data_IF_103880177266
#
_entry.id   IF_103880177266
#
_cell.length_a   1.000
_cell.length_b   1.000
_cell.length_c   1.000
_cell.angle_alpha   90.00
_cell.angle_beta   90.00
_cell.angle_gamma   90.00
#
_symmetry.space_group_name_H-M   'P 1'
#
loop_
_entity.id
_entity.type
_entity.pdbx_description
1 polymer ?
#
# COMPACT_ATOMS: atom_id res chain seq x y z
N UNK A 1 20.55 -1.80 -20.55
CA UNK A 1 19.28 -1.17 -20.85
C UNK A 1 18.52 -1.56 -19.50
N UNK A 2 17.75 -0.27 -18.22
CA UNK A 2 17.33 -0.80 -17.54
C UNK A 2 15.71 -1.05 -18.17
N UNK A 3 15.38 -1.86 -17.39
CA UNK A 3 13.45 -2.06 -17.48
C UNK A 3 13.16 -1.43 -16.69
N UNK A 4 12.51 -0.38 -16.77
CA UNK A 4 11.48 0.17 -15.19
C UNK A 4 10.34 -0.60 -15.33
N UNK A 5 10.26 -1.09 -14.09
CA UNK A 5 9.07 -2.21 -14.26
C UNK A 5 8.81 -1.67 -12.44
N UNK A 6 7.25 -1.01 -12.58
CA UNK A 6 6.21 -1.09 -11.55
C UNK A 6 5.60 -1.86 -10.61
N UNK A 7 5.69 -1.89 -9.73
CA UNK A 7 5.32 -3.26 -9.03
C UNK A 7 3.77 -2.57 -7.92
N UNK A 8 2.41 -3.03 -8.23
CA UNK A 8 1.75 -2.84 -7.69
C UNK A 8 0.75 -4.55 -6.85
N UNK A 9 1.08 -3.84 -5.69
CA UNK A 9 -0.27 -4.98 -4.90
C UNK A 9 -1.44 -5.13 -5.53
N UNK A 10 -1.78 -6.19 -5.91
CA UNK A 10 -3.51 -6.11 -6.19
C UNK A 10 -4.33 -7.81 -5.54
N UNK A 11 -5.60 -7.65 -5.72
CA UNK A 11 -6.48 -8.50 -5.52
C UNK A 11 -7.02 -8.52 -6.68
N UNK A 12 -7.37 -10.10 -7.09
CA UNK A 12 -8.24 -10.24 -7.84
C UNK A 12 -9.82 -11.04 -7.30
N UNK A 13 -10.95 -10.12 -7.89
CA UNK A 13 -12.31 -10.50 -7.56
C UNK A 13 -12.75 -11.26 -9.06
N UNK A 14 -14.11 -11.88 -8.31
CA UNK A 14 -15.01 -12.52 -9.42
C UNK A 14 -15.80 -11.32 -9.70
N UNK A 15 -16.97 -12.15 -10.59
CA UNK A 15 -18.13 -10.99 -11.11
C UNK A 15 -19.14 -11.06 -10.10
N UNK A 16 -18.96 -11.73 -8.51
CA UNK A 16 -20.35 -11.37 -7.22
C UNK A 16 -19.19 -10.87 -6.96
N UNK A 17 -17.82 -10.24 -6.68
CA UNK A 17 -17.18 -9.38 -5.83
C UNK A 17 -16.73 -10.59 -4.78
N UNK A 18 -16.13 -12.16 -4.99
CA UNK A 18 -15.65 -13.05 -4.26
C UNK A 18 -14.15 -12.93 -4.49
N UNK A 19 -13.41 -12.96 -3.34
CA UNK A 19 -11.86 -12.87 -3.56
C UNK A 19 -11.64 -14.15 -4.13
N UNK A 20 -10.43 -14.28 -5.37
CA UNK A 20 -10.24 -15.35 -6.10
C UNK A 20 -8.49 -15.01 -5.87
N UNK A 21 -7.75 -13.65 -6.07
CA UNK A 21 -6.77 -13.69 -5.46
C UNK A 21 -6.75 -12.94 -4.19
N UNK A 22 -6.56 -12.90 -2.87
CA UNK A 22 -6.37 -12.48 -2.24
C UNK A 22 -5.26 -11.31 -1.73
N UNK A 23 -4.12 -11.70 -2.47
CA UNK A 23 -2.35 -11.01 -2.81
C UNK A 23 -1.67 -11.33 -3.76
N UNK A 24 -1.55 -10.57 -4.58
CA UNK A 24 -0.46 -10.63 -6.19
C UNK A 24 0.13 -9.29 -6.39
N UNK A 25 1.14 -9.11 -6.96
CA UNK A 25 1.73 -8.36 -7.56
C UNK A 25 1.35 -8.13 -8.86
N UNK A 26 1.01 -6.93 -9.31
CA UNK A 26 0.94 -6.63 -10.85
C UNK A 26 2.29 -6.39 -10.98
N UNK A 27 3.26 -6.29 -12.36
CA UNK A 27 4.42 -5.83 -12.90
C UNK A 27 4.03 -5.14 -14.13
N UNK A 28 4.34 -3.83 -14.38
CA UNK A 28 3.71 -3.29 -15.26
C UNK A 28 5.37 -3.01 -16.33
N UNK A 29 5.70 -2.77 -17.42
CA UNK A 29 6.77 -2.16 -17.91
C UNK A 29 6.80 -2.53 -19.46
N UNK A 30 7.80 -1.89 -19.88
CA UNK A 30 8.33 -1.86 -21.89
C UNK A 30 7.78 -3.02 -22.08
N UNK A 31 7.15 -3.52 -22.73
CA UNK A 31 6.44 -4.65 -23.21
C UNK A 31 5.86 -5.76 -22.58
N UNK A 32 5.75 -5.86 -21.00
CA UNK A 32 5.35 -6.47 -20.00
C UNK A 32 4.65 -6.61 -18.82
N UNK A 33 3.58 -6.77 -19.03
CA UNK A 33 2.39 -6.91 -18.28
C UNK A 33 2.16 -8.57 -17.24
N UNK A 34 2.21 -8.28 -15.84
CA UNK A 34 1.83 -10.13 -15.25
C UNK A 34 1.37 -9.64 -13.99
N UNK A 35 0.70 -10.61 -13.65
CA UNK A 35 0.14 -11.13 -12.02
C UNK A 35 1.35 -11.67 -11.65
N UNK A 36 2.03 -11.53 -10.95
CA UNK A 36 2.78 -12.56 -9.97
C UNK A 36 2.47 -13.04 -8.80
N UNK A 37 2.06 -14.27 -8.64
CA UNK A 37 1.36 -14.97 -7.54
C UNK A 37 1.50 -16.17 -7.09
N UNK A 38 2.18 -16.63 -6.10
CA UNK A 38 2.05 -18.02 -5.38
C UNK A 38 3.78 -18.73 -5.76
N UNK A 39 4.15 -17.83 -6.32
CA UNK A 39 5.45 -18.31 -6.55
C UNK A 39 5.71 -18.33 -8.26
N UNK A 40 5.02 -18.14 -9.53
CA UNK A 40 4.22 -17.98 -10.54
C UNK A 40 3.68 -16.58 -11.25
N UNK A 41 4.54 -16.66 -12.43
CA UNK A 41 3.52 -15.12 -13.34
C UNK A 41 2.53 -15.91 -13.90
N UNK A 42 1.38 -15.05 -13.78
CA UNK A 42 0.28 -15.28 -13.70
C UNK A 42 -0.25 -13.95 -14.89
N UNK A 43 -1.22 -14.69 -15.87
CA UNK A 43 -2.07 -13.31 -16.83
C UNK A 43 -0.82 -12.95 -17.45
N UNK A 44 0.01 -12.83 -18.14
CA UNK A 44 0.91 -12.49 -18.87
C UNK A 44 0.74 -11.99 -20.26
N UNK A 45 0.85 -11.03 -20.45
CA UNK A 45 0.54 -10.23 -21.54
C UNK A 45 1.76 -9.04 -21.95
N UNK A 46 1.73 -7.79 -23.03
CA UNK A 46 3.03 -7.24 -23.50
C UNK A 46 2.05 -5.79 -23.03
N UNK A 47 1.17 -5.50 -22.67
CA UNK A 47 0.57 -4.23 -22.72
C UNK A 47 -0.49 -4.22 -21.45
N UNK A 48 -0.41 -3.09 -20.35
CA UNK A 48 -1.79 -3.19 -19.51
C UNK A 48 -3.23 -2.94 -19.88
N UNK A 49 -3.50 -2.48 -21.23
CA UNK A 49 -5.04 -2.90 -21.71
C UNK A 49 -4.98 -4.21 -21.98
N UNK A 50 -4.02 -5.33 -22.30
CA UNK A 50 -4.24 -6.11 -23.15
C UNK A 50 -4.65 -7.34 -21.83
N UNK A 51 -3.91 -6.95 -20.24
CA UNK A 51 -4.48 -7.81 -19.06
C UNK A 51 -5.74 -7.84 -18.33
N UNK A 52 -6.79 -5.86 -18.77
CA UNK A 52 -7.73 -6.26 -18.10
C UNK A 52 -9.01 -6.81 -19.16
N UNK A 53 -8.60 -7.40 -20.90
CA UNK A 53 -8.86 -8.05 -21.18
C UNK A 53 -9.01 -9.83 -21.22
N UNK A 54 -8.30 -9.52 -20.46
CA UNK A 54 -7.81 -11.32 -20.26
C UNK A 54 -8.67 -11.60 -18.89
N UNK A 55 -8.66 -10.59 -17.97
CA UNK A 55 -9.40 -10.98 -16.56
C UNK A 55 -10.77 -10.71 -17.10
N UNK A 56 -11.09 -9.91 -17.98
CA UNK A 56 -12.57 -9.97 -17.84
C UNK A 56 -12.93 -10.94 -18.89
N UNK A 57 -12.36 -11.86 -19.57
CA UNK A 57 -12.64 -13.23 -19.84
C UNK A 57 -12.70 -14.12 -19.46
N UNK A 58 -12.36 -14.49 -17.91
CA UNK A 58 -12.04 -14.70 -16.92
C UNK A 58 -13.44 -14.62 -15.94
N UNK A 59 -14.06 -13.50 -16.51
CA UNK A 59 -15.17 -12.46 -15.47
C UNK A 59 -14.22 -12.55 -13.81
N UNK A 60 -13.30 -12.03 -13.72
CA UNK A 60 -12.02 -11.17 -12.99
C UNK A 60 -11.96 -9.92 -13.34
N UNK A 61 -11.91 -9.45 -12.03
CA UNK A 61 -11.00 -7.53 -11.76
C UNK A 61 -10.11 -7.31 -11.02
N UNK A 62 -9.26 -6.83 -11.81
CA UNK A 62 -8.31 -6.95 -10.73
C UNK A 62 -8.55 -4.97 -10.13
N UNK A 63 -8.52 -5.08 -8.61
CA UNK A 63 -8.27 -3.80 -7.34
C UNK A 63 -6.81 -3.92 -6.87
N UNK A 64 -6.36 -2.83 -7.12
CA UNK A 64 -5.30 -2.29 -6.65
C UNK A 64 -5.56 -2.25 -4.82
N UNK A 65 -4.59 -2.91 -4.33
CA UNK A 65 -4.47 -2.91 -2.76
C UNK A 65 -3.68 -1.67 -2.43
N UNK A 66 -4.29 -0.74 -1.66
CA UNK A 66 -3.38 0.36 -1.04
C UNK A 66 -3.53 -0.11 0.07
N UNK A 67 -2.16 0.22 0.88
CA UNK A 67 -2.24 -0.02 2.05
C UNK A 67 -2.64 0.86 2.80
N UNK A 68 -3.87 1.16 3.55
CA UNK A 68 -4.53 1.84 4.10
C UNK A 68 -4.29 2.52 5.55
N UNK A 69 -3.00 2.88 5.22
CA UNK A 69 -2.80 3.67 6.38
C UNK A 69 -3.27 4.03 7.45
N UNK A 70 -3.89 3.36 8.34
CA UNK A 70 -4.43 3.70 9.95
C UNK A 70 -3.78 3.97 11.11
N UNK A 71 -4.83 5.00 11.56
CA UNK A 71 -3.96 5.46 13.01
C UNK A 71 -4.01 4.14 13.76
N UNK A 72 -3.01 4.17 14.60
CA UNK A 72 -2.36 2.99 15.71
C UNK A 72 -3.43 3.26 16.57
N UNK A 73 -4.06 4.46 17.06
CA UNK A 73 -5.23 4.45 18.27
C UNK A 73 -6.65 4.49 17.58
N UNK A 74 -7.48 5.23 16.55
CA UNK A 74 -8.37 5.44 16.52
C UNK A 74 -9.10 4.18 15.11
N UNK A 75 -7.85 3.66 14.45
CA UNK A 75 -8.12 3.30 13.28
C UNK A 75 -9.24 3.57 12.23
N UNK A 76 -8.68 4.91 11.96
CA UNK A 76 -9.16 5.83 11.05
C UNK A 76 -8.02 5.75 9.95
N UNK A 77 -8.36 5.93 8.96
CA UNK A 77 -7.83 6.16 7.32
C UNK A 77 -7.02 7.54 7.30
N UNK A 78 -5.54 7.51 7.56
CA UNK A 78 -4.76 8.94 7.20
C UNK A 78 -3.88 9.21 6.18
N UNK A 79 -3.73 10.06 5.67
CA UNK A 79 -2.94 10.52 4.56
C UNK A 79 -1.64 11.14 5.00
N UNK A 80 -2.03 11.75 6.80
CA UNK A 80 -0.77 12.53 6.66
C UNK A 80 -0.72 12.21 8.86
N UNK A 81 0.44 12.18 9.15
CA UNK A 81 0.35 11.74 10.65
C UNK A 81 1.94 11.88 11.56
N UNK A 82 1.32 11.91 12.68
CA UNK A 82 2.96 11.90 13.39
C UNK A 82 3.43 10.20 13.49
N UNK A 83 4.54 9.62 12.79
CA UNK A 83 4.82 8.12 12.75
C UNK A 83 6.44 7.97 13.46
N UNK A 84 6.52 6.67 14.30
CA UNK A 84 7.61 5.99 14.75
C UNK A 84 8.31 5.26 14.10
N UNK A 85 9.77 5.19 13.88
CA UNK A 85 10.28 4.50 13.03
C UNK A 85 10.73 3.11 13.98
N UNK A 86 10.99 3.48 15.39
CA UNK A 86 11.46 2.30 16.62
C UNK A 86 10.44 1.38 16.53
N UNK A 87 9.39 1.65 16.33
CA UNK A 87 7.65 0.60 16.24
C UNK A 87 7.20 0.49 14.76
N UNK A 88 6.83 1.45 14.10
CA UNK A 88 6.66 1.28 12.93
C UNK A 88 4.82 1.55 13.60
N UNK A 89 4.83 2.40 14.97
CA UNK A 89 3.48 2.97 15.17
C UNK A 89 3.03 4.60 14.66
N UNK A 90 1.97 4.84 13.95
CA UNK A 90 1.30 5.90 13.64
C UNK A 90 0.61 6.54 13.61
N UNK A 91 -0.08 8.10 14.00
CA UNK A 91 -1.06 8.54 14.79
C UNK A 91 -1.79 9.92 14.32
N UNK A 92 -3.19 9.71 13.65
CA UNK A 92 -3.50 10.78 12.70
C UNK A 92 -3.54 12.29 13.34
N UNK A 93 -3.49 12.41 14.51
CA UNK A 93 -3.81 13.73 15.22
C UNK A 93 -2.95 13.50 16.85
N UNK A 94 -2.36 14.78 17.02
CA UNK A 94 -2.22 15.40 18.42
C UNK A 94 -3.00 14.86 19.45
N UNK A 95 -4.43 14.88 19.41
CA UNK A 95 -5.27 13.94 20.45
C UNK A 95 -4.45 12.50 20.74
N UNK A 96 -4.77 11.45 19.52
CA UNK A 96 -4.84 10.10 19.32
C UNK A 96 -3.16 9.93 19.93
N UNK A 97 -2.00 10.88 19.59
CA UNK A 97 -0.93 10.63 20.20
C UNK A 97 -1.07 10.62 21.51
N UNK A 98 -1.55 11.76 22.23
CA UNK A 98 -1.10 11.95 23.25
C UNK A 98 -2.33 11.01 24.36
N UNK A 99 -2.74 10.32 23.48
CA UNK A 99 -3.51 8.84 24.19
C UNK A 99 -2.12 7.84 25.10
N UNK A 100 -1.16 7.27 23.92
CA UNK A 100 0.00 6.95 24.28
C UNK A 100 1.72 7.64 25.03
N UNK A 101 1.16 8.84 24.74
CA UNK A 101 2.90 9.18 24.54
C UNK A 101 2.55 10.82 25.13
N UNK A 102 3.27 11.76 26.30
CA UNK A 102 2.96 12.93 26.53
C UNK A 102 3.93 13.70 25.51
N UNK A 103 3.11 15.10 24.97
CA UNK A 103 3.90 15.74 24.06
C UNK A 103 5.23 16.18 24.69
N UNK A 104 5.66 16.41 25.59
CA UNK A 104 7.13 16.79 25.97
C UNK A 104 7.38 15.42 25.78
N UNK A 105 7.41 14.24 26.08
CA UNK A 105 8.25 13.20 25.55
C UNK A 105 8.37 12.71 24.09
N UNK A 106 7.26 13.35 23.22
CA UNK A 106 7.33 13.33 22.05
C UNK A 106 8.17 14.04 21.39
N UNK A 107 8.39 15.72 22.02
CA UNK A 107 9.62 16.70 21.72
C UNK A 107 10.88 16.10 22.10
N UNK A 108 11.25 15.37 22.99
CA UNK A 108 12.25 14.39 23.40
C UNK A 108 12.55 13.57 22.31
N UNK A 109 12.35 13.06 21.95
CA UNK A 109 12.13 12.16 20.45
C UNK A 109 12.00 12.52 18.78
N UNK A 110 11.47 13.92 19.11
CA UNK A 110 11.38 14.82 17.37
C UNK A 110 12.74 15.62 17.64
N UNK A 111 13.78 15.57 16.75
CA UNK A 111 15.06 16.06 16.29
C UNK A 111 14.66 16.47 15.28
N UNK A 112 13.72 17.30 15.28
CA UNK A 112 13.15 18.49 14.29
C UNK A 112 12.96 17.77 12.76
N UNK A 113 12.51 16.44 13.32
CA UNK A 113 12.45 15.26 11.80
C UNK A 113 13.55 14.38 11.63
N UNK A 114 14.96 14.49 12.64
CA UNK A 114 15.91 13.68 12.08
C UNK A 114 15.47 12.96 13.84
N UNK A 115 14.86 12.83 14.26
CA UNK A 115 14.65 11.58 14.96
C UNK A 115 14.04 10.69 15.26
N UNK A 116 14.11 9.54 15.99
CA UNK A 116 12.72 8.39 15.99
C UNK A 116 11.46 8.61 15.54
N UNK A 117 10.79 10.09 15.85
CA UNK A 117 9.53 9.96 15.55
C UNK A 117 9.75 11.59 14.53
N UNK A 118 8.50 11.93 14.06
CA UNK A 118 8.11 12.73 12.75
C UNK A 118 6.97 12.67 12.41
N UNK A 119 6.20 13.95 11.76
CA UNK A 119 5.03 14.24 10.91
C UNK A 119 5.62 14.28 9.82
N UNK A 120 4.85 13.59 9.18
CA UNK A 120 4.54 13.09 7.66
C UNK A 120 3.52 13.15 7.01
N UNK A 121 3.35 13.35 5.62
CA UNK A 121 2.45 12.96 5.15
C UNK A 121 3.00 12.40 3.83
N UNK A 122 2.41 10.94 3.40
CA UNK A 122 2.30 10.00 2.61
C UNK A 122 1.95 10.45 1.10
N UNK A 123 2.31 10.54 -0.24
CA UNK A 123 1.90 10.31 -1.52
C UNK A 123 1.58 8.81 -1.44
N UNK A 124 0.37 8.97 -1.73
CA UNK A 124 -0.09 7.56 -1.90
C UNK A 124 0.25 7.22 -3.83
#
# INVERSE_FOLDING_TARGET
MKINLEETEIQLLDDNGDVFLEKGILIEGDGLCAIYSNGSFDFVCTAGYELDHILTSQNLTLQELTEERLCSHCKSPMQEGFYFESDGTQYCSKECLTKVISWGEYLDIYDNGDGNAYWTAWED
#
